data_IF_110252488977
#
_entry.id   IF_110252488977
#
_cell.length_a   1.000
_cell.length_b   1.000
_cell.length_c   1.000
_cell.angle_alpha   90.00
_cell.angle_beta   90.00
_cell.angle_gamma   90.00
#
_symmetry.space_group_name_H-M   'P 1'
#
loop_
_entity.id
_entity.type
_entity.pdbx_description
1 polymer ?
#
# COMPACT_ATOMS: atom_id res chain seq x y z
N UNK A 1 -3.22 -46.77 3.95
CA UNK A 1 -3.51 -46.58 2.63
C UNK A 1 -3.78 -44.88 2.70
N UNK A 2 -3.05 -43.82 2.45
CA UNK A 2 -3.40 -42.49 2.43
C UNK A 2 -4.01 -42.69 1.13
N UNK A 3 -5.04 -41.53 1.07
CA UNK A 3 -6.62 -41.45 -0.08
C UNK A 3 -5.48 -40.72 -0.92
N UNK A 4 -5.34 -40.54 -2.04
CA UNK A 4 -4.08 -39.92 -3.17
C UNK A 4 -5.34 -38.38 -3.29
N UNK A 5 -5.97 -38.36 -2.88
CA UNK A 5 -6.76 -36.67 -2.36
C UNK A 5 -6.02 -35.75 -1.42
N UNK A 6 -5.52 -36.66 -0.78
CA UNK A 6 -5.04 -35.85 0.54
C UNK A 6 -3.45 -35.17 0.08
N UNK A 7 -3.00 -35.75 -0.81
CA UNK A 7 -1.41 -35.85 -0.90
C UNK A 7 -1.99 -33.92 -1.68
N UNK A 8 -2.73 -34.30 -2.54
CA UNK A 8 -2.47 -33.11 -3.43
C UNK A 8 -3.02 -31.74 -2.55
N UNK A 9 -3.65 -31.68 -1.81
CA UNK A 9 -4.54 -30.16 -0.88
C UNK A 9 -3.15 -30.39 -0.32
N UNK A 10 -2.35 -31.25 0.77
CA UNK A 10 -0.93 -30.95 1.11
C UNK A 10 0.21 -30.12 1.04
N UNK A 11 0.21 -30.95 -0.24
CA UNK A 11 1.04 -30.10 -1.48
C UNK A 11 0.62 -29.09 -1.75
N UNK A 12 -0.64 -28.05 -2.31
CA UNK A 12 -0.97 -26.83 -2.44
C UNK A 12 -0.75 -25.90 -0.99
N UNK A 13 -1.57 -26.49 -0.14
CA UNK A 13 -1.16 -25.73 1.01
C UNK A 13 0.58 -24.84 1.66
N UNK A 14 1.31 -26.05 1.18
CA UNK A 14 2.77 -25.80 1.45
C UNK A 14 3.14 -25.10 0.69
N UNK A 15 3.22 -25.07 -0.92
CA UNK A 15 3.17 -24.58 -1.87
C UNK A 15 2.36 -22.74 -1.70
N UNK A 16 1.66 -22.73 -1.29
CA UNK A 16 0.63 -21.13 -1.00
C UNK A 16 1.58 -20.61 0.15
N UNK A 17 1.96 -21.46 1.73
CA UNK A 17 2.32 -20.76 1.93
C UNK A 17 4.04 -20.31 2.23
N UNK A 18 4.48 -21.26 0.78
CA UNK A 18 6.36 -20.78 1.21
C UNK A 18 6.29 -19.39 -0.20
N UNK A 19 5.11 -19.15 -0.98
CA UNK A 19 4.98 -17.74 -1.39
C UNK A 19 4.61 -16.49 -0.87
N UNK A 20 4.08 -16.84 0.37
CA UNK A 20 3.69 -16.35 1.58
C UNK A 20 4.94 -15.19 1.96
N UNK A 21 5.71 -16.48 2.67
CA UNK A 21 7.26 -15.99 3.30
C UNK A 21 7.94 -15.11 2.44
N UNK A 22 7.97 -15.57 0.94
CA UNK A 22 9.30 -14.38 0.40
C UNK A 22 8.28 -13.22 -0.16
N UNK A 23 7.18 -12.83 0.20
CA UNK A 23 6.83 -11.29 -0.20
C UNK A 23 7.79 -10.25 0.84
N UNK A 24 8.04 -9.40 0.47
CA UNK A 24 8.11 -8.04 1.48
C UNK A 24 7.35 -7.68 1.65
N UNK A 25 7.25 -7.92 3.05
CA UNK A 25 6.16 -7.00 4.03
C UNK A 25 6.27 -5.30 3.40
N UNK A 26 5.36 -4.63 2.76
CA UNK A 26 4.75 -3.34 2.72
C UNK A 26 4.56 -2.66 3.76
N UNK A 27 5.48 -2.38 4.76
CA UNK A 27 5.14 -1.73 5.50
C UNK A 27 4.94 -0.02 5.58
N UNK A 28 3.68 0.01 5.10
CA UNK A 28 3.16 1.87 5.18
C UNK A 28 2.57 1.97 6.80
N UNK A 29 3.61 3.35 6.71
CA UNK A 29 3.22 3.95 8.34
C UNK A 29 1.84 4.48 8.71
N UNK A 30 1.06 4.11 9.41
CA UNK A 30 -0.32 5.24 9.00
C UNK A 30 -0.22 6.56 9.48
N UNK A 31 -0.55 7.55 8.58
CA UNK A 31 -0.37 8.96 8.23
C UNK A 31 -1.55 9.45 9.66
N UNK A 32 -1.34 10.37 10.63
CA UNK A 32 -2.15 10.87 11.27
C UNK A 32 -2.25 12.45 10.90
N UNK A 33 -3.39 13.25 10.66
CA UNK A 33 -3.48 14.41 10.44
C UNK A 33 -3.52 15.00 11.54
N UNK A 34 -2.91 16.32 11.82
CA UNK A 34 -2.90 17.27 12.66
C UNK A 34 -4.07 17.71 13.53
N UNK A 35 -5.08 18.73 12.58
CA UNK A 35 -6.52 19.07 12.59
C UNK A 35 -7.42 17.58 11.95
N UNK A 36 -8.33 17.11 12.39
CA UNK A 36 -8.88 15.78 12.83
C UNK A 36 -9.98 16.18 11.71
N UNK A 37 -10.45 17.48 11.62
CA UNK A 37 -11.70 18.11 11.18
C UNK A 37 -11.33 18.98 9.86
N UNK A 38 -9.95 19.26 9.60
CA UNK A 38 -9.38 19.92 8.68
C UNK A 38 -10.07 19.59 7.35
N UNK A 39 -10.47 20.37 6.36
CA UNK A 39 -10.44 19.60 5.26
C UNK A 39 -9.65 19.84 4.24
N UNK A 40 -9.08 19.10 3.81
CA UNK A 40 -7.76 18.89 3.05
C UNK A 40 -7.93 18.65 1.53
N UNK A 41 -6.96 19.27 0.72
CA UNK A 41 -7.40 18.69 -1.07
C UNK A 41 -6.61 17.65 -0.77
N UNK A 42 -5.58 17.51 -0.19
CA UNK A 42 -4.66 16.22 -0.48
C UNK A 42 -5.29 15.04 0.58
N UNK A 43 -5.56 13.69 0.56
CA UNK A 43 -5.91 12.84 1.39
C UNK A 43 -4.79 11.80 1.25
N UNK A 44 -3.44 11.52 2.22
CA UNK A 44 -2.42 10.95 1.96
C UNK A 44 -3.19 9.75 2.60
N UNK A 45 -2.93 8.38 1.89
CA UNK A 45 -3.27 7.10 2.64
C UNK A 45 -2.07 6.52 3.51
N UNK A 46 -1.34 6.67 3.37
CA UNK A 46 -0.21 5.98 3.54
C UNK A 46 1.49 6.28 3.04
N UNK A 47 2.61 5.81 3.89
CA UNK A 47 3.74 6.47 3.69
C UNK A 47 4.72 5.04 3.87
N UNK A 48 5.25 5.13 2.64
CA UNK A 48 6.69 3.71 2.85
C UNK A 48 8.01 4.78 3.25
N UNK A 49 8.47 4.16 3.94
CA UNK A 49 9.44 4.68 4.32
C UNK A 49 11.57 3.86 4.16
N UNK A 50 12.42 4.31 3.37
CA UNK A 50 13.29 3.19 3.62
C UNK A 50 14.56 4.33 3.78
N UNK A 51 15.65 3.77 4.64
CA UNK A 51 15.25 3.14 5.70
C UNK A 51 14.40 3.94 6.69
N UNK A 52 14.10 2.84 7.59
CA UNK A 52 12.50 3.23 8.92
C UNK A 52 13.59 2.49 10.00
N UNK A 53 14.21 2.95 11.10
CA UNK A 53 14.24 4.60 10.96
C UNK A 53 15.07 5.29 10.12
N UNK A 54 14.63 6.45 9.68
CA UNK A 54 15.70 7.19 8.73
C UNK A 54 17.00 7.99 9.79
N UNK A 55 17.84 7.00 8.56
CA UNK A 55 19.69 6.93 9.32
C UNK A 55 19.99 8.90 8.80
N UNK A 56 20.44 9.40 10.16
CA UNK A 56 20.74 10.93 9.96
C UNK A 56 22.20 10.93 8.51
N UNK A 57 22.24 11.78 7.85
CA UNK A 57 23.77 11.90 7.32
C UNK A 57 23.44 10.73 5.73
N UNK A 58 22.82 9.88 5.37
CA UNK A 58 22.29 8.85 4.52
C UNK A 58 20.97 9.51 3.88
N UNK A 59 21.09 8.80 2.30
CA UNK A 59 19.86 9.21 1.84
C UNK A 59 18.98 8.04 2.27
N UNK A 60 17.50 8.79 2.03
CA UNK A 60 16.16 8.60 2.82
C UNK A 60 15.33 8.90 1.32
N UNK A 61 14.33 7.37 0.90
CA UNK A 61 13.51 6.99 0.26
C UNK A 61 12.11 7.25 0.69
N UNK A 62 11.10 8.19 0.71
CA UNK A 62 9.21 8.44 0.92
C UNK A 62 8.85 8.26 -0.39
N UNK A 63 8.24 6.89 0.14
CA UNK A 63 7.09 6.77 -1.52
C UNK A 63 5.50 6.82 -0.59
N UNK A 64 4.92 8.00 -0.76
CA UNK A 64 3.93 8.67 -0.81
C UNK A 64 2.84 8.27 -1.61
N UNK A 65 1.60 7.27 -0.86
CA UNK A 65 0.04 7.27 -1.59
C UNK A 65 -0.90 8.17 -0.97
N UNK A 66 -1.18 9.05 -2.29
CA UNK A 66 -1.82 10.14 -1.90
C UNK A 66 -3.06 10.57 -3.01
N UNK A 67 -4.22 10.86 -2.92
CA UNK A 67 -4.90 11.26 -3.66
C UNK A 67 -5.95 12.65 -3.27
N UNK A 68 -6.08 13.34 -4.50
CA UNK A 68 -6.72 14.58 -4.52
C UNK A 68 -8.19 14.58 -4.40
N UNK A 69 -8.42 15.38 -3.69
CA UNK A 69 -10.04 16.19 -3.62
C UNK A 69 -10.01 16.48 -5.03
N UNK A 70 -9.94 16.35 -6.14
CA UNK A 70 -10.73 17.27 -7.24
C UNK A 70 -12.06 17.20 -7.67
N UNK A 71 -12.19 18.77 -7.08
CA UNK A 71 -13.75 18.91 -7.61
C UNK A 71 -14.43 18.14 -8.74
N UNK A 72 -15.05 17.24 -8.81
CA UNK A 72 -15.49 16.16 -9.84
C UNK A 72 -15.85 17.45 -11.03
N UNK A 73 -16.42 18.42 -10.89
CA UNK A 73 -16.93 19.42 -11.88
C UNK A 73 -15.48 19.82 -12.48
N UNK A 74 -14.52 20.37 -12.23
CA UNK A 74 -13.49 20.55 -12.75
C UNK A 74 -12.55 19.12 -13.46
N UNK A 75 -12.89 18.15 -12.94
CA UNK A 75 -12.32 16.93 -13.96
C UNK A 75 -13.44 16.42 -15.16
N UNK A 76 -14.63 17.05 -15.01
CA UNK A 76 -15.54 16.80 -16.16
C UNK A 76 -15.26 18.06 -16.97
N UNK A 77 -15.03 18.82 -16.44
CA UNK A 77 -14.68 20.53 -17.72
C UNK A 77 -13.48 19.84 -18.16
N UNK A 78 -12.21 19.68 -17.56
CA UNK A 78 -11.10 19.12 -18.33
C UNK A 78 -11.45 18.02 -19.41
N UNK A 79 -12.22 17.19 -18.74
CA UNK A 79 -12.44 16.67 -19.66
C UNK A 79 -13.55 16.50 -21.53
N UNK A 80 -14.40 17.42 -20.65
CA UNK A 80 -15.31 18.06 -22.13
C UNK A 80 -14.72 18.98 -22.91
N UNK A 81 -13.51 19.22 -22.82
CA UNK A 81 -12.61 20.17 -23.68
C UNK A 81 -11.77 19.46 -24.60
N UNK A 82 -11.98 18.16 -24.07
CA UNK A 82 -11.40 17.00 -24.77
C UNK A 82 -12.14 15.73 -25.69
#
# INVERSE_FOLDING_TARGET
MASPTYQKKLSFVVLFSSLFLLLPSAQSTNVKYCDKKGKYDVKVKGVEISPDPVVSGEPATFNIAASTVSDFWVVMEQAMWL
#
